data_IF_847427770708
#
_entry.id   IF_847427770708
#
_cell.length_a   1.000
_cell.length_b   1.000
_cell.length_c   1.000
_cell.angle_alpha   90.00
_cell.angle_beta   90.00
_cell.angle_gamma   90.00
#
_symmetry.space_group_name_H-M   'P 1'
#
loop_
_entity.id
_entity.type
_entity.pdbx_description
1 polymer ?
#
# COMPACT_ATOMS: atom_id res chain seq x y z
N UNK A 1 19.67 -33.34 -8.19
CA UNK A 1 19.83 -32.35 -9.23
C UNK A 1 20.90 -31.03 -8.81
N UNK A 2 21.89 -31.16 -9.75
CA UNK A 2 23.26 -30.25 -8.83
C UNK A 2 23.15 -28.97 -9.69
N UNK A 3 23.04 -27.70 -10.13
CA UNK A 3 22.92 -26.80 -10.19
C UNK A 3 24.53 -26.49 -10.42
N UNK A 4 25.16 -26.34 -11.65
CA UNK A 4 26.39 -25.72 -12.15
C UNK A 4 26.85 -24.64 -11.88
N UNK A 5 28.01 -23.66 -11.61
CA UNK A 5 27.97 -22.48 -10.81
C UNK A 5 28.06 -21.55 -11.78
N UNK A 6 28.10 -21.89 -13.15
CA UNK A 6 28.11 -20.50 -14.04
C UNK A 6 26.04 -20.37 -14.41
N UNK A 7 25.42 -21.75 -14.12
CA UNK A 7 23.71 -21.52 -14.38
C UNK A 7 23.55 -20.51 -13.16
N UNK A 8 24.20 -20.83 -11.66
CA UNK A 8 23.84 -19.73 -10.80
C UNK A 8 24.03 -18.24 -11.24
N UNK A 9 26.01 -18.15 -11.75
CA UNK A 9 25.81 -16.60 -12.51
C UNK A 9 24.97 -16.25 -13.06
N UNK A 10 24.61 -16.97 -14.39
CA UNK A 10 23.62 -16.24 -15.30
C UNK A 10 22.34 -15.69 -14.58
N UNK A 11 21.75 -16.37 -13.37
CA UNK A 11 20.64 -16.25 -13.30
C UNK A 11 20.20 -14.78 -12.38
N UNK A 12 22.03 -14.87 -11.59
CA UNK A 12 21.86 -13.75 -10.84
C UNK A 12 21.94 -12.26 -11.68
N UNK A 13 23.08 -12.44 -13.11
CA UNK A 13 23.05 -11.75 -13.59
C UNK A 13 21.87 -11.26 -14.79
N UNK A 14 20.95 -11.89 -14.47
CA UNK A 14 19.44 -11.66 -15.22
C UNK A 14 18.77 -11.09 -14.68
N UNK A 15 18.63 -11.68 -12.99
CA UNK A 15 17.81 -11.17 -12.09
C UNK A 15 18.41 -9.14 -11.95
N UNK A 16 19.71 -9.14 -11.59
CA UNK A 16 20.00 -7.66 -11.81
C UNK A 16 19.83 -7.36 -12.87
N UNK A 17 19.56 -7.47 -13.86
CA UNK A 17 19.51 -6.55 -15.26
C UNK A 17 17.91 -6.37 -15.31
N UNK A 18 16.56 -7.34 -14.59
CA UNK A 18 15.54 -7.30 -14.52
C UNK A 18 15.39 -6.38 -13.80
N UNK A 19 15.95 -6.33 -12.60
CA UNK A 19 15.53 -4.99 -11.08
C UNK A 19 15.87 -3.92 -11.93
N UNK A 20 16.42 -3.33 -13.09
CA UNK A 20 16.17 -2.01 -13.14
C UNK A 20 14.98 -1.67 -13.88
N UNK A 21 14.70 -2.57 -14.81
CA UNK A 21 13.62 -2.16 -15.21
C UNK A 21 12.18 -2.43 -14.38
N UNK A 22 12.35 -3.27 -13.73
CA UNK A 22 10.96 -3.28 -12.83
C UNK A 22 10.70 -2.16 -12.00
N UNK A 23 12.50 -1.52 -11.43
CA UNK A 23 11.97 -0.25 -10.70
C UNK A 23 11.42 0.90 -11.35
N UNK A 24 11.65 1.28 -12.81
CA UNK A 24 11.04 2.01 -13.36
C UNK A 24 9.79 1.77 -13.55
N UNK A 25 9.34 0.64 -13.80
CA UNK A 25 7.73 0.56 -13.73
C UNK A 25 7.03 0.81 -12.46
N UNK A 26 7.62 0.03 -11.92
CA UNK A 26 7.10 0.56 -10.36
C UNK A 26 6.88 2.34 -10.42
N UNK A 27 7.94 2.60 -10.48
CA UNK A 27 7.99 4.21 -10.40
C UNK A 27 6.38 4.80 -11.40
N UNK A 28 6.60 4.37 -12.49
CA UNK A 28 5.83 5.12 -13.37
C UNK A 28 4.36 4.38 -12.43
N UNK A 29 3.89 3.42 -12.32
CA UNK A 29 2.57 3.01 -11.67
C UNK A 29 2.31 3.38 -10.74
N UNK A 30 2.69 3.83 -9.59
CA UNK A 30 2.68 4.56 -8.45
C UNK A 30 2.75 6.00 -9.07
N UNK A 31 3.36 6.94 -9.69
CA UNK A 31 3.50 8.48 -10.21
C UNK A 31 1.60 8.18 -11.53
N UNK A 32 1.34 6.96 -12.17
CA UNK A 32 -0.06 7.34 -12.47
C UNK A 32 -0.99 7.16 -11.50
N UNK A 33 -0.58 6.49 -10.40
CA UNK A 33 -1.71 6.92 -9.23
C UNK A 33 -1.89 8.34 -8.45
N UNK A 34 -0.88 8.71 -8.77
CA UNK A 34 -0.17 10.51 -8.23
C UNK A 34 -0.24 10.21 -6.63
N UNK A 35 0.88 9.16 -6.65
CA UNK A 35 1.79 8.81 -5.37
C UNK A 35 3.15 8.97 -5.70
N UNK A 36 4.05 9.04 -4.60
CA UNK A 36 5.56 9.73 -4.61
C UNK A 36 6.17 8.04 -4.27
N UNK A 37 5.31 7.36 -3.60
CA UNK A 37 5.83 5.85 -2.87
C UNK A 37 5.18 4.71 -3.49
N UNK A 38 5.26 3.41 -3.76
CA UNK A 38 5.21 2.21 -4.17
C UNK A 38 4.41 1.89 -3.33
N UNK A 39 3.11 1.07 -4.01
CA UNK A 39 2.32 0.72 -2.85
C UNK A 39 2.27 -1.03 -3.20
N UNK A 40 1.68 -1.76 -2.41
CA UNK A 40 1.25 -3.16 -2.93
C UNK A 40 0.49 -3.68 -4.49
N UNK A 41 0.08 -2.80 -4.17
CA UNK A 41 -0.73 -2.51 -5.40
C UNK A 41 0.02 -2.16 -7.02
N UNK A 42 1.17 -1.72 -7.04
CA UNK A 42 2.23 -0.96 -7.89
C UNK A 42 2.44 -2.58 -8.22
N UNK A 43 2.96 -3.33 -7.09
CA UNK A 43 4.02 -4.76 -7.18
C UNK A 43 2.86 -5.94 -7.61
N UNK A 44 1.00 -5.65 -7.79
CA UNK A 44 0.50 -6.71 -8.03
C UNK A 44 0.74 -6.58 -9.76
N UNK A 45 0.03 -4.69 -10.20
CA UNK A 45 0.31 -4.76 -11.63
C UNK A 45 1.39 -5.16 -12.57
N UNK A 46 2.70 -5.02 -11.49
CA UNK A 46 4.09 -5.47 -12.54
C UNK A 46 3.51 -7.16 -12.68
N UNK A 47 3.00 -7.73 -12.10
CA UNK A 47 2.80 -9.81 -12.42
C UNK A 47 1.49 -9.45 -13.52
N UNK A 48 1.32 -8.36 -14.00
CA UNK A 48 -0.17 -8.81 -15.10
C UNK A 48 0.02 -9.57 -16.29
N UNK A 49 1.45 -9.86 -16.49
CA UNK A 49 1.21 -10.72 -17.51
C UNK A 49 1.56 -12.40 -17.23
N UNK A 50 1.29 -12.49 -16.09
CA UNK A 50 1.13 -13.36 -15.35
C UNK A 50 -0.01 -13.53 -14.13
N UNK A 51 -0.66 -13.98 -14.35
CA UNK A 51 -2.63 -13.93 -13.98
C UNK A 51 -2.35 -15.22 -12.62
N UNK A 52 -1.37 -16.26 -12.91
CA UNK A 52 -1.18 -16.70 -11.39
C UNK A 52 -0.75 -16.54 -10.45
N UNK A 53 0.60 -15.31 -11.25
CA UNK A 53 1.56 -14.56 -10.18
C UNK A 53 1.22 -13.64 -9.32
N UNK A 54 -0.07 -12.69 -10.44
CA UNK A 54 -0.65 -11.56 -9.26
C UNK A 54 -1.39 -11.88 -8.34
N UNK A 55 -2.33 -13.51 -9.05
CA UNK A 55 -3.06 -13.65 -7.89
C UNK A 55 -2.76 -14.22 -6.69
N UNK A 56 -1.33 -14.72 -6.68
CA UNK A 56 -0.81 -15.10 -5.80
C UNK A 56 0.11 -14.03 -5.08
N UNK A 57 0.54 -13.31 -5.26
CA UNK A 57 1.41 -11.74 -4.97
C UNK A 57 -0.55 -11.23 -4.11
N UNK A 58 -1.87 -11.49 -4.68
CA UNK A 58 -2.65 -10.80 -3.82
C UNK A 58 -3.29 -11.19 -2.82
N UNK A 59 -2.91 -12.52 -2.74
CA UNK A 59 -2.68 -13.62 -1.18
C UNK A 59 -2.21 -13.51 -0.61
N UNK A 60 -0.96 -13.06 -0.88
CA UNK A 60 0.29 -12.91 -0.38
C UNK A 60 0.39 -11.18 0.56
N UNK A 61 -0.06 -10.62 -0.21
CA UNK A 61 -0.49 -8.75 0.39
C UNK A 61 -1.43 -9.00 1.20
N UNK A 62 -2.41 -10.05 1.43
CA UNK A 62 -3.75 -9.73 2.20
C UNK A 62 -3.24 -10.37 3.46
N UNK A 63 -2.31 -11.37 3.66
CA UNK A 63 -1.65 -12.23 4.39
C UNK A 63 -0.68 -11.11 5.35
N UNK A 64 0.35 -10.71 4.53
CA UNK A 64 0.40 -9.41 5.23
C UNK A 64 -0.10 -8.60 5.99
N UNK A 65 -1.08 -7.86 5.66
CA UNK A 65 -2.24 -7.26 6.67
C UNK A 65 -2.62 -7.66 7.03
N UNK A 66 -2.93 -9.11 7.55
CA UNK A 66 -3.57 -9.81 8.89
C UNK A 66 -2.24 -9.97 9.85
N UNK A 67 -0.87 -10.01 9.13
CA UNK A 67 0.20 -10.22 10.29
C UNK A 67 0.77 -8.65 10.58
N UNK A 68 0.16 -7.96 9.94
CA UNK A 68 0.47 -6.35 10.34
C UNK A 68 0.16 -6.33 12.28
N UNK A 69 0.54 -5.78 13.31
CA UNK A 69 0.14 -5.48 14.09
C UNK A 69 -0.31 -4.16 13.96
N UNK A 70 -1.80 -4.32 15.08
CA UNK A 70 -2.43 -3.17 14.90
C UNK A 70 -1.92 -2.30 15.92
N UNK A 71 -0.98 -1.30 15.25
CA UNK A 71 -0.76 -0.05 15.82
C UNK A 71 -1.25 1.13 16.04
N UNK A 72 -2.62 1.06 14.83
CA UNK A 72 -2.74 2.58 14.37
C UNK A 72 -4.68 2.50 14.77
N UNK A 73 -5.10 1.57 15.88
CA UNK A 73 -6.45 1.18 16.18
C UNK A 73 -7.17 1.80 17.55
N UNK A 74 -5.89 2.79 18.55
CA UNK A 74 -6.17 3.23 19.57
C UNK A 74 -6.07 4.83 19.96
N UNK A 75 -6.21 5.56 18.79
CA UNK A 75 -6.78 6.96 19.11
C UNK A 75 -8.20 6.99 19.43
N UNK A 76 -8.13 6.61 20.82
CA UNK A 76 -10.15 6.76 21.20
C UNK A 76 -10.02 8.43 21.21
N UNK A 77 -11.37 8.34 19.91
CA UNK A 77 -12.30 9.28 19.92
C UNK A 77 -12.71 9.63 21.96
N UNK A 78 -12.29 10.67 22.48
CA UNK A 78 -12.98 11.44 23.63
C UNK A 78 -14.25 12.05 23.20
N UNK A 79 -15.35 11.20 24.03
CA UNK A 79 -16.61 11.89 24.06
C UNK A 79 -16.59 13.38 24.45
N UNK A 80 -16.49 14.10 24.31
CA UNK A 80 -16.83 15.08 24.87
C UNK A 80 -18.47 15.28 25.07
N UNK A 81 -18.70 15.08 26.45
CA UNK A 81 -20.48 15.27 27.07
C UNK A 81 -21.07 16.46 26.96
N UNK A 82 -21.58 16.16 26.08
CA UNK A 82 -23.21 17.52 26.37
C UNK A 82 -23.05 18.27 27.88
N UNK A 83 -23.21 19.32 27.63
CA UNK A 83 -23.47 20.13 28.72
C UNK A 83 -24.77 20.94 29.10
N UNK A 84 -25.77 20.93 29.12
CA UNK A 84 -26.99 21.31 29.34
C UNK A 84 -27.22 22.72 29.80
N UNK A 85 -27.19 23.95 29.23
CA UNK A 85 -28.57 24.64 29.82
C UNK A 85 -28.27 25.82 30.70
N UNK A 86 -28.06 27.16 30.07
CA UNK A 86 -28.87 28.23 30.71
C UNK A 86 -28.95 29.34 29.67
N UNK A 87 -29.66 29.78 29.00
CA UNK A 87 -30.91 30.64 28.81
C UNK A 87 -30.14 32.05 28.72
N UNK A 88 -31.10 32.91 27.45
CA UNK A 88 -30.33 34.02 27.32
C UNK A 88 -30.68 34.64 26.00
N UNK A 89 -32.00 34.71 25.88
CA UNK A 89 -32.85 35.64 24.76
C UNK A 89 -32.41 36.97 24.10
N UNK A 90 -31.83 37.35 23.25
CA UNK A 90 -31.90 38.55 22.17
C UNK A 90 -32.17 38.20 20.87
N UNK A 91 -33.30 38.34 20.19
CA UNK A 91 -33.46 38.56 18.94
C UNK A 91 -33.07 39.66 17.95
N UNK A 92 -32.51 39.91 17.24
CA UNK A 92 -32.08 40.92 16.09
C UNK A 92 -32.82 40.60 14.92
N UNK A 93 -33.49 41.33 13.58
CA UNK A 93 -34.09 41.09 12.33
C UNK A 93 -32.78 41.25 11.73
N UNK A 94 -32.73 41.26 10.49
CA UNK A 94 -32.45 41.42 9.46
C UNK A 94 -32.54 42.97 8.83
N UNK A 95 -31.35 43.09 8.32
CA UNK A 95 -31.46 44.63 6.78
C UNK A 95 -30.91 44.06 6.14
#
# INVERSE_FOLDING_TARGET
MEISPPIVACIADLAFKYIGQLAKDLELFAHHAGRKSVTMTDVIVSAHRNEHLAASLRSYSDELKAKEPQSERKRKKVPRKEDKGIDGMVNIPDL
#
